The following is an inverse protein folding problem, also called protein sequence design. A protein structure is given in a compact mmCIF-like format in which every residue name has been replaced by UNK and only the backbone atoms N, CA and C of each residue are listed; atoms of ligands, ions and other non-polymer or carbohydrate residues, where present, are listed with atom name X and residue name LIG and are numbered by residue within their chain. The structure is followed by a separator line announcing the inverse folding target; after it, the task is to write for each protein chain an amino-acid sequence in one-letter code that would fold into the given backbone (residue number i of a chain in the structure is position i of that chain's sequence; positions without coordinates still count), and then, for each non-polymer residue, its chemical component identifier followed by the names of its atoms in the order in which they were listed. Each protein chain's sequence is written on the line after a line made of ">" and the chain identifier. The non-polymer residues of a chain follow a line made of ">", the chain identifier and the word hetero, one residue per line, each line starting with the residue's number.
data_IF_956439337029
#
_entry.id   IF_956439337029
#
_cell.length_a   1.000
_cell.length_b   1.000
_cell.length_c   1.000
_cell.angle_alpha   90.00
_cell.angle_beta   90.00
_cell.angle_gamma   90.00
#
_symmetry.space_group_name_H-M   'P 1'
#
loop_
_entity.id
_entity.type
_entity.pdbx_description
1 polymer ?
#
# COMPACT_ATOMS: atom_id res chain seq x y z
N UNK A 1 20.06 19.86 -21.96
CA UNK A 1 20.46 20.85 -20.44
C UNK A 1 21.05 20.06 -19.70
N UNK A 2 22.35 20.39 -18.61
CA UNK A 2 23.29 20.05 -18.04
C UNK A 2 22.74 19.77 -17.01
N UNK A 3 22.78 18.63 -16.27
CA UNK A 3 22.73 17.81 -14.92
C UNK A 3 23.44 17.39 -14.12
N UNK A 4 23.96 17.88 -12.85
CA UNK A 4 24.93 17.63 -12.14
C UNK A 4 24.87 16.21 -11.81
N UNK A 5 25.86 15.46 -11.90
CA UNK A 5 26.18 13.99 -11.69
C UNK A 5 25.40 13.81 -10.03
N UNK A 6 25.53 14.37 -9.03
CA UNK A 6 25.26 14.26 -7.26
C UNK A 6 23.72 14.43 -7.58
N UNK A 7 23.01 15.02 -8.11
CA UNK A 7 22.12 15.58 -8.51
C UNK A 7 21.05 14.05 -9.09
N UNK A 8 21.45 14.18 -10.23
CA UNK A 8 21.23 12.82 -10.82
C UNK A 8 20.79 11.66 -10.35
N UNK A 9 22.00 11.70 -9.44
CA UNK A 9 22.26 10.32 -8.53
C UNK A 9 20.91 10.57 -7.47
N UNK A 10 20.92 11.59 -7.19
CA UNK A 10 20.19 11.86 -5.86
C UNK A 10 18.49 11.19 -6.42
N UNK A 11 17.87 12.25 -7.63
CA UNK A 11 16.85 12.04 -8.23
C UNK A 11 16.77 10.27 -8.70
N UNK A 12 18.31 9.45 -8.97
CA UNK A 12 17.48 7.91 -8.81
C UNK A 12 17.38 7.49 -8.09
N UNK A 13 18.68 7.32 -6.64
CA UNK A 13 18.00 6.90 -5.65
C UNK A 13 16.39 7.21 -4.76
N UNK A 14 16.01 8.77 -5.08
CA UNK A 14 14.62 8.67 -4.83
C UNK A 14 13.95 8.27 -5.14
N UNK A 15 13.79 7.56 -6.53
CA UNK A 15 13.24 6.84 -7.41
C UNK A 15 13.49 5.53 -7.12
N UNK A 16 13.69 4.60 -6.83
CA UNK A 16 14.70 3.24 -6.23
C UNK A 16 14.15 3.14 -5.13
N UNK A 17 14.52 3.87 -4.23
CA UNK A 17 13.50 3.64 -2.84
C UNK A 17 11.83 3.88 -2.71
N UNK A 18 11.84 4.85 -3.42
CA UNK A 18 10.10 5.21 -3.49
C UNK A 18 9.56 3.19 -4.35
N UNK A 19 10.43 3.10 -5.75
CA UNK A 19 9.60 2.06 -6.32
C UNK A 19 9.64 0.48 -5.23
N UNK A 20 10.81 0.79 -4.63
CA UNK A 20 10.53 -0.63 -3.55
C UNK A 20 9.21 -0.67 -2.04
N UNK A 21 9.53 0.61 -1.47
CA UNK A 21 8.55 1.13 -1.28
C UNK A 21 7.37 0.61 -1.49
N UNK A 22 6.74 1.30 -2.71
CA UNK A 22 5.54 0.63 -3.56
C UNK A 22 5.35 -0.98 -3.72
N UNK A 23 6.44 -1.79 -3.80
CA UNK A 23 6.49 -2.82 -4.47
C UNK A 23 6.11 -3.72 -3.17
N UNK A 24 6.73 -3.32 -2.17
CA UNK A 24 6.52 -4.39 -0.91
C UNK A 24 4.86 -4.23 -0.68
N UNK A 25 4.73 -3.01 -0.59
CA UNK A 25 2.71 -2.87 -0.09
C UNK A 25 2.36 -3.93 -1.68
N UNK A 26 2.49 -3.87 -3.04
CA UNK A 26 2.01 -4.75 -3.37
C UNK A 26 1.88 -6.01 -3.17
N UNK A 27 3.21 -6.58 -2.80
CA UNK A 27 3.74 -8.22 -2.27
C UNK A 27 3.06 -8.32 -1.13
N UNK A 28 2.67 -7.91 -0.19
CA UNK A 28 1.91 -7.81 0.85
C UNK A 28 0.66 -8.05 0.51
N UNK A 29 -0.35 -6.81 -0.44
CA UNK A 29 -1.94 -7.69 -1.08
C UNK A 29 -1.76 -8.60 -1.75
N UNK A 30 -0.43 -8.94 -3.17
CA UNK A 30 -0.98 -10.42 -3.03
C UNK A 30 -0.92 -11.19 -2.92
N UNK A 31 0.07 -11.53 -1.73
CA UNK A 31 0.11 -12.43 -0.28
C UNK A 31 -1.06 -12.81 0.20
N UNK A 32 -1.61 -11.36 0.71
CA UNK A 32 -3.22 -12.04 1.27
C UNK A 32 -4.40 -12.04 0.79
N UNK A 33 -4.71 -11.77 -1.12
CA UNK A 33 -5.02 -12.87 -1.57
C UNK A 33 -4.98 -14.35 -2.02
N UNK A 34 -3.91 -14.76 -2.10
CA UNK A 34 -3.47 -16.34 -2.40
C UNK A 34 -3.70 -16.93 -1.01
N UNK A 35 -4.32 -16.36 -0.09
CA UNK A 35 -4.77 -17.29 1.01
C UNK A 35 -6.38 -16.84 0.99
N UNK A 36 -6.88 -15.71 0.97
CA UNK A 36 -8.51 -16.12 0.79
C UNK A 36 -9.02 -15.82 -0.12
N UNK A 37 -8.73 -16.43 -1.52
CA UNK A 37 -9.55 -16.62 -2.91
C UNK A 37 -10.56 -15.33 -3.04
N UNK A 38 -10.76 -14.59 -1.72
CA UNK A 38 -12.11 -13.43 -1.75
C UNK A 38 -11.31 -12.32 -1.53
N UNK A 39 -11.88 -11.14 -2.02
CA UNK A 39 -11.02 -9.87 -2.60
C UNK A 39 -12.15 -8.65 -2.04
N UNK A 40 -12.66 -7.95 -0.72
CA UNK A 40 -13.16 -6.46 -0.83
C UNK A 40 -12.59 -5.51 -2.00
N UNK A 41 -13.64 -4.66 -2.83
CA UNK A 41 -13.64 -3.74 -3.75
C UNK A 41 -12.28 -2.56 -3.42
N UNK A 42 -12.21 -2.38 -2.25
CA UNK A 42 -11.28 -1.82 -1.85
C UNK A 42 -9.83 -1.89 -1.86
N UNK A 43 -9.54 -3.04 -1.96
CA UNK A 43 -8.49 -3.68 -2.73
C UNK A 43 -7.99 -4.05 -3.93
N UNK A 44 -9.08 -4.07 -4.46
CA UNK A 44 -9.06 -4.00 -6.03
C UNK A 44 -8.82 -2.40 -6.38
N UNK A 45 -9.96 -1.29 -5.77
CA UNK A 45 -9.75 -0.04 -5.99
C UNK A 45 -7.79 0.88 -5.49
N UNK A 46 -7.49 0.09 -4.61
CA UNK A 46 -6.43 0.42 -4.43
C UNK A 46 -5.53 -0.01 -5.19
N UNK A 47 -5.07 -1.68 -6.04
CA UNK A 47 -4.32 -1.88 -6.90
C UNK A 47 -4.39 -0.94 -7.91
N UNK A 48 -5.36 -0.76 -8.37
CA UNK A 48 -5.85 0.22 -9.79
C UNK A 48 -5.32 1.67 -9.61
N UNK A 49 -5.31 2.13 -8.79
CA UNK A 49 -4.35 3.15 -8.37
C UNK A 49 -2.99 3.12 -8.44
N UNK A 50 -2.46 2.06 -8.12
CA UNK A 50 -0.96 1.48 -7.75
C UNK A 50 -0.70 1.30 -9.42
N UNK A 51 -2.10 0.42 -10.28
CA UNK A 51 -1.82 0.52 -11.73
C UNK A 51 -1.29 1.55 -12.94
N UNK A 52 -2.19 2.74 -11.98
CA UNK A 52 -1.87 4.03 -12.83
C UNK A 52 -0.51 4.68 -12.72
N UNK A 53 -0.29 4.87 -11.19
CA UNK A 53 1.10 5.60 -10.51
C UNK A 53 2.29 4.83 -11.47
N UNK A 54 2.47 3.16 -11.75
CA UNK A 54 3.47 2.11 -12.56
C UNK A 54 2.90 2.97 -14.25
N UNK A 55 1.87 2.73 -14.36
CA UNK A 55 2.03 3.27 -15.85
C UNK A 55 2.53 4.83 -16.22
N UNK A 56 1.84 5.59 -15.43
CA UNK A 56 2.51 7.11 -14.80
C UNK A 56 4.13 7.26 -15.01
N UNK A 57 4.74 6.68 -14.19
CA UNK A 57 5.45 6.30 -13.97
C UNK A 57 6.87 5.52 -15.20
N UNK A 58 6.25 4.58 -15.89
CA UNK A 58 6.82 4.04 -16.97
C UNK A 58 7.16 4.93 -17.92
N UNK A 59 5.50 6.17 -18.48
CA UNK A 59 5.87 6.52 -19.43
C UNK A 59 7.08 7.83 -19.07
N UNK A 60 7.18 8.17 -17.59
CA UNK A 60 8.21 9.04 -17.22
C UNK A 60 9.27 8.32 -17.55
N UNK A 61 9.63 7.24 -17.22
CA UNK A 61 11.10 6.63 -17.20
C UNK A 61 11.15 6.39 -18.76
N UNK A 62 10.48 6.60 -19.89
CA UNK A 62 10.11 6.33 -21.22
C UNK A 62 10.67 7.85 -21.54
N UNK A 63 9.99 8.88 -21.22
CA UNK A 63 10.56 9.98 -21.25
C UNK A 63 12.04 10.75 -21.07
N UNK A 64 12.27 10.30 -20.18
CA UNK A 64 13.63 10.44 -19.57
C UNK A 64 14.77 9.12 -20.69
N UNK A 65 14.35 8.31 -20.62
CA UNK A 65 15.34 7.47 -21.54
C UNK A 65 15.17 7.76 -23.16
N UNK A 66 14.31 8.69 -23.83
CA UNK A 66 14.42 9.39 -24.98
C UNK A 66 15.10 10.55 -25.23
N UNK A 67 15.38 11.54 -23.76
CA UNK A 67 15.75 12.41 -23.67
C UNK A 67 17.40 12.25 -23.28
N UNK A 68 17.55 11.26 -22.56
CA UNK A 68 19.24 11.05 -22.92
C UNK A 68 19.52 10.35 -23.71
N UNK A 69 18.54 9.45 -24.72
CA UNK A 69 19.39 8.76 -26.01
C UNK A 69 19.45 10.18 -27.34
N UNK A 70 18.87 11.22 -27.00
CA UNK A 70 18.48 12.66 -27.98
C UNK A 70 19.66 13.21 -27.76
N UNK A 71 20.31 12.79 -26.73
CA UNK A 71 21.33 13.56 -25.99
C UNK A 71 20.95 15.00 -25.66
N UNK A 72 19.46 15.35 -25.44
CA UNK A 72 19.12 16.68 -25.18
C UNK A 72 19.07 16.36 -23.02
N UNK A 73 19.37 15.67 -22.75
CA UNK A 73 20.33 15.85 -21.31
C UNK A 73 21.80 14.83 -21.68
N UNK A 74 22.35 15.75 -20.76
CA UNK A 74 24.26 15.80 -20.83
C UNK A 74 24.29 15.66 -19.29
N UNK A 75 25.08 14.68 -18.78
CA UNK A 75 25.53 14.23 -17.89
C UNK A 75 26.94 14.23 -17.77
N UNK A 76 27.68 14.97 -16.39
CA UNK A 76 29.23 14.74 -16.93
C UNK A 76 29.58 15.73 -15.92
N UNK A 77 30.96 15.91 -15.65
CA UNK A 77 31.74 16.46 -14.33
C UNK A 77 32.19 18.03 -14.96
N UNK A 78 32.24 18.59 -14.36
CA UNK A 78 32.44 19.81 -14.88
C UNK A 78 34.30 20.68 -13.96
N UNK A 79 34.86 21.39 -14.51
CA UNK A 79 36.11 21.71 -14.05
C UNK A 79 35.70 23.38 -14.14
N UNK A 80 36.06 24.11 -13.12
CA UNK A 80 36.06 25.54 -13.97
C UNK A 80 37.47 25.54 -14.24
N UNK A 81 38.46 26.38 -15.48
CA UNK A 81 39.94 26.17 -15.34
C UNK A 81 40.19 27.79 -14.98
N UNK A 82 41.80 28.12 -14.89
CA UNK A 82 42.12 29.30 -14.13
C UNK A 82 41.40 30.56 -14.39
N UNK A 83 41.08 30.53 -15.65
CA UNK A 83 40.23 31.60 -15.77
C UNK A 83 38.62 32.34 -15.48
N UNK A 84 38.15 31.29 -14.84
CA UNK A 84 36.45 30.74 -14.08
C UNK A 84 35.40 30.76 -15.76
N UNK A 85 36.09 30.05 -16.60
CA UNK A 85 35.13 29.04 -17.58
C UNK A 85 35.07 27.97 -17.13
N UNK A 86 34.02 27.55 -17.54
CA UNK A 86 33.27 25.87 -17.52
C UNK A 86 34.02 25.15 -18.24
N UNK A 87 34.53 24.30 -18.35
CA UNK A 87 35.34 22.90 -19.13
C UNK A 87 34.62 22.09 -18.99
N UNK A 88 34.35 21.35 -19.99
CA UNK A 88 33.56 19.60 -20.06
C UNK A 88 34.72 18.86 -19.85
N UNK A 89 34.92 17.80 -18.86
CA UNK A 89 36.16 17.36 -18.23
C UNK A 89 36.23 15.96 -19.13
N UNK A 90 35.11 16.12 -19.90
CA UNK A 90 35.16 14.23 -20.62
C UNK A 90 34.86 14.38 -22.11
N UNK A 91 35.99 14.89 -22.73
CA UNK A 91 35.87 14.60 -24.35
C UNK A 91 36.28 13.08 -25.04
N UNK A 92 35.26 12.80 -24.10
CA UNK A 92 34.83 11.09 -25.45
C UNK A 92 33.64 10.93 -25.84
N UNK A 93 33.80 10.83 -27.40
CA UNK A 93 32.44 10.02 -27.81
C UNK A 93 31.80 9.69 -27.14
N UNK A 94 30.01 10.38 -25.99
CA UNK A 94 29.42 9.90 -25.30
C UNK A 94 28.54 8.45 -25.79
N UNK A 95 29.51 7.07 -25.56
CA UNK A 95 28.55 5.93 -26.28
C UNK A 95 27.29 6.11 -24.88
N UNK A 96 26.25 6.32 -25.83
CA UNK A 96 25.16 6.62 -25.02
C UNK A 96 24.81 5.28 -24.43
N UNK A 97 24.98 4.01 -24.93
CA UNK A 97 24.62 2.63 -24.92
C UNK A 97 25.00 2.23 -23.52
N UNK A 98 26.34 2.97 -23.28
CA UNK A 98 27.23 1.99 -21.82
C UNK A 98 27.55 3.74 -21.31
N UNK A 99 26.97 4.60 -21.27
CA UNK A 99 26.71 5.61 -20.21
C UNK A 99 26.06 4.80 -18.80
N UNK A 100 26.63 5.42 -17.84
CA UNK A 100 26.05 4.77 -16.32
C UNK A 100 24.27 5.53 -16.38
N UNK A 101 24.37 6.78 -17.17
CA UNK A 101 23.05 7.54 -17.58
C UNK A 101 22.12 6.20 -17.99
N UNK A 102 22.37 5.76 -19.16
CA UNK A 102 21.28 5.04 -19.75
C UNK A 102 21.19 3.77 -19.52
N UNK A 103 22.01 3.15 -18.58
CA UNK A 103 21.73 1.49 -17.85
C UNK A 103 20.97 1.93 -16.67
N UNK A 104 21.12 2.70 -16.04
CA UNK A 104 19.95 3.58 -14.89
C UNK A 104 18.74 3.77 -15.47
N UNK A 105 18.60 4.40 -17.08
CA UNK A 105 17.47 4.62 -17.24
C UNK A 105 16.85 3.18 -17.63
N UNK A 106 17.41 2.89 -18.07
CA UNK A 106 17.08 1.40 -18.51
C UNK A 106 16.36 0.01 -17.26
N UNK A 107 17.36 0.45 -16.13
CA UNK A 107 16.79 -0.18 -14.84
C UNK A 107 15.71 0.16 -14.22
N UNK A 108 15.24 1.08 -14.78
CA UNK A 108 13.85 2.24 -14.23
C UNK A 108 13.23 1.74 -14.42
N UNK A 109 12.97 1.70 -16.40
CA UNK A 109 11.96 1.00 -17.04
C UNK A 109 11.72 -0.21 -16.63
N UNK A 110 12.74 -1.44 -16.42
CA UNK A 110 12.29 -2.59 -15.96
C UNK A 110 11.84 -2.83 -14.53
N UNK A 111 12.22 -1.94 -13.57
CA UNK A 111 11.82 -2.04 -12.21
C UNK A 111 10.35 -1.52 -11.91
N UNK A 112 10.08 -0.67 -12.71
CA UNK A 112 8.71 -0.52 -13.04
C UNK A 112 7.97 -1.14 -13.26
N UNK A 113 7.90 -1.64 -14.63
CA UNK A 113 7.43 -3.00 -15.25
C UNK A 113 6.80 -4.06 -14.59
N UNK A 114 7.91 -4.99 -14.19
CA UNK A 114 7.30 -5.78 -13.12
C UNK A 114 6.18 -5.54 -12.13
N UNK A 115 6.50 -4.65 -10.84
CA UNK A 115 5.53 -4.23 -10.37
C UNK A 115 3.89 -3.72 -10.76
N UNK A 116 4.27 -3.41 -12.26
CA UNK A 116 2.62 -3.31 -12.92
C UNK A 116 1.95 -4.39 -13.18
N UNK A 117 2.95 -5.52 -14.17
CA UNK A 117 2.51 -6.85 -14.48
C UNK A 117 1.81 -7.09 -13.21
N UNK A 118 2.47 -7.83 -12.52
CA UNK A 118 2.06 -8.33 -10.89
C UNK A 118 0.99 -7.98 -10.38
N UNK A 119 0.64 -6.42 -10.42
CA UNK A 119 -0.46 -5.42 -10.39
C UNK A 119 -1.85 -5.91 -11.67
N UNK A 120 -1.51 -6.01 -12.78
CA UNK A 120 -2.40 -6.61 -13.83
C UNK A 120 -2.47 -7.87 -13.41
N UNK A 121 -1.84 -9.16 -13.09
CA UNK A 121 -2.05 -10.39 -12.93
C UNK A 121 -3.45 -10.48 -11.88
N UNK A 122 -2.97 -9.89 -10.62
CA UNK A 122 -3.71 -9.06 -9.13
C UNK A 122 -5.15 -9.47 -9.81
N UNK A 123 -5.06 -7.89 -10.40
CA UNK A 123 -6.62 -7.38 -11.35
C UNK A 123 -7.62 -8.23 -12.08
N UNK A 124 -6.69 -8.58 -12.89
CA UNK A 124 -7.25 -9.80 -13.91
C UNK A 124 -7.83 -11.05 -13.12
N UNK A 125 -7.23 -11.80 -12.17
CA UNK A 125 -7.61 -12.64 -11.46
C UNK A 125 -8.64 -12.73 -10.68
N UNK A 126 -8.88 -11.34 -9.93
CA UNK A 126 -10.09 -10.91 -8.72
C UNK A 126 -11.36 -10.85 -9.22
N UNK A 127 -12.04 -11.64 -9.02
CA UNK A 127 -13.32 -11.59 -8.55
C UNK A 127 -13.95 -10.87 -7.12
N UNK A 128 -14.37 -9.46 -7.34
CA UNK A 128 -14.83 -8.99 -5.92
C UNK A 128 -16.28 -9.92 -5.48
N UNK A 129 -16.12 -10.06 -4.60
CA UNK A 129 -16.99 -11.67 -3.83
C UNK A 129 -18.15 -11.06 -2.98
N UNK A 130 -17.72 -10.03 -2.01
CA UNK A 130 -18.75 -9.13 -0.98
C UNK A 130 -18.20 -8.38 -0.54
N UNK A 131 -19.90 -7.77 -0.54
CA UNK A 131 -20.30 -6.06 -0.21
C UNK A 131 -20.48 -6.20 0.71
N UNK A 132 -20.45 -5.01 1.66
CA UNK A 132 -20.87 -4.48 2.72
C UNK A 132 -22.26 -3.46 2.95
N UNK A 133 -23.18 -3.61 3.04
CA UNK A 133 -23.96 -1.88 3.12
C UNK A 133 -23.91 -1.63 4.37
N UNK A 134 -24.16 -0.14 4.42
CA UNK A 134 -24.37 0.95 5.79
C UNK A 134 -25.43 -0.06 6.74
N UNK A 135 -26.53 -0.17 5.88
CA UNK A 135 -27.96 -0.91 6.27
C UNK A 135 -27.72 -2.14 7.38
N UNK A 136 -27.15 -3.19 6.62
CA UNK A 136 -26.49 -4.16 7.29
C UNK A 136 -26.13 -4.05 8.61
N UNK A 137 -24.53 -3.19 8.52
CA UNK A 137 -24.08 -3.46 9.20
C UNK A 137 -24.58 -3.00 10.84
N UNK A 138 -25.41 -1.91 10.45
CA UNK A 138 -26.45 -1.01 11.66
C UNK A 138 -27.19 -2.22 12.19
N UNK A 139 -27.91 -3.06 11.40
CA UNK A 139 -28.85 -4.05 11.80
C UNK A 139 -28.04 -4.82 12.40
N UNK A 140 -27.53 -5.65 12.13
CA UNK A 140 -26.26 -6.63 12.34
C UNK A 140 -25.81 -6.26 13.70
N UNK A 141 -25.56 -4.65 14.23
CA UNK A 141 -25.26 -4.21 15.55
C UNK A 141 -25.89 -4.33 16.72
N UNK A 142 -26.97 -4.46 16.43
CA UNK A 142 -28.60 -4.36 17.24
C UNK A 142 -28.95 -5.62 17.23
N UNK A 143 -28.56 -7.01 16.65
CA UNK A 143 -29.38 -8.32 16.79
C UNK A 143 -28.33 -9.24 17.35
N UNK A 144 -26.84 -8.60 16.96
CA UNK A 144 -25.16 -9.78 17.53
C UNK A 144 -25.11 -9.53 18.55
N UNK A 145 -24.79 -10.36 19.12
CA UNK A 145 -24.22 -10.71 20.97
C UNK A 145 -22.94 -10.88 20.58
N UNK A 146 -21.41 -10.02 21.29
CA UNK A 146 -20.19 -9.99 20.53
C UNK A 146 -19.84 -10.27 22.14
N UNK A 147 -18.50 -11.28 22.39
CA UNK A 147 -17.82 -10.99 23.33
C UNK A 147 -16.44 -10.59 22.83
N UNK A 148 -16.44 -9.09 22.70
CA UNK A 148 -15.81 -8.21 22.81
C UNK A 148 -14.40 -8.48 22.71
N UNK A 149 -14.24 -8.97 24.34
CA UNK A 149 -12.51 -9.13 24.79
C UNK A 149 -12.03 -10.37 23.91
N UNK A 150 -12.60 -11.00 23.67
CA UNK A 150 -11.95 -12.66 22.48
C UNK A 150 -12.03 -11.58 21.20
N UNK A 151 -12.61 -11.02 20.59
CA UNK A 151 -12.12 -10.27 19.22
C UNK A 151 -11.44 -9.27 18.98
N UNK A 152 -11.04 -8.52 20.78
CA UNK A 152 -9.85 -7.44 20.97
C UNK A 152 -8.56 -8.47 20.87
N UNK A 153 -8.31 -9.67 21.79
CA UNK A 153 -7.59 -10.54 21.62
C UNK A 153 -7.30 -11.30 20.71
N UNK A 154 -7.97 -11.43 19.91
CA UNK A 154 -7.93 -12.08 18.55
C UNK A 154 -6.33 -11.73 17.64
N UNK A 155 -5.77 -12.78 17.02
CA UNK A 155 -4.08 -12.52 17.15
C UNK A 155 -4.69 -13.30 15.49
N UNK A 156 -3.59 -12.63 14.91
CA UNK A 156 -2.76 -13.76 13.59
C UNK A 156 -1.17 -13.48 13.61
N UNK A 157 -0.76 -15.06 13.03
CA UNK A 157 0.83 -15.32 13.22
C UNK A 157 1.67 -14.64 11.92
N UNK A 158 1.98 -13.33 12.27
CA UNK A 158 3.08 -12.78 10.99
C UNK A 158 4.62 -13.73 10.96
N UNK A 159 4.47 -14.93 10.46
CA UNK A 159 5.86 -15.80 10.05
C UNK A 159 6.58 -15.26 9.27
N UNK A 160 7.67 -14.93 9.61
CA UNK A 160 8.85 -14.31 8.91
C UNK A 160 10.09 -15.32 7.95
N UNK A 161 9.40 -15.55 6.72
CA UNK A 161 10.41 -16.40 5.95
C UNK A 161 11.34 -17.73 6.34
N UNK A 162 11.62 -17.53 7.39
CA UNK A 162 12.59 -19.49 7.48
C UNK A 162 11.73 -19.99 8.63
N UNK A 163 11.73 -21.17 7.99
CA UNK A 163 11.17 -22.40 9.03
C UNK A 163 11.84 -22.65 10.32
N UNK A 164 10.77 -22.54 11.48
CA UNK A 164 11.40 -22.07 12.56
C UNK A 164 11.34 -20.80 13.17
N UNK A 165 11.02 -19.92 12.82
CA UNK A 165 11.13 -18.34 13.15
C UNK A 165 9.85 -18.38 14.03
N UNK A 166 10.37 -17.54 15.24
CA UNK A 166 9.33 -17.33 16.33
C UNK A 166 8.49 -16.23 15.59
N UNK A 167 7.19 -16.71 15.57
CA UNK A 167 6.00 -15.85 14.66
C UNK A 167 5.31 -14.36 15.28
N UNK A 168 5.80 -13.65 15.21
CA UNK A 168 5.05 -12.43 15.82
C UNK A 168 3.31 -12.23 15.81
N UNK A 169 3.18 -12.46 16.68
CA UNK A 169 1.42 -12.36 16.84
C UNK A 169 0.82 -10.53 16.98
N UNK A 170 0.27 -10.70 15.88
CA UNK A 170 -0.43 -9.34 15.28
C UNK A 170 -1.67 -9.63 16.11
N UNK A 171 -1.94 -8.46 17.17
CA UNK A 171 -3.40 -8.73 18.06
C UNK A 171 -4.39 -7.82 17.29
N UNK A 172 -5.67 -7.55 17.54
CA UNK A 172 -6.12 -6.62 16.82
C UNK A 172 -6.23 -5.39 17.49
N UNK A 173 -6.23 -5.60 19.18
CA UNK A 173 -6.44 -4.31 19.56
C UNK A 173 -5.03 -3.31 19.14
N UNK A 174 -3.77 -3.72 19.53
CA UNK A 174 -2.46 -2.90 18.83
C UNK A 174 -2.80 -2.56 17.49
N UNK A 175 -3.21 -3.70 16.45
CA UNK A 175 -3.18 -3.37 15.08
C UNK A 175 -4.05 -2.36 14.81
N UNK A 176 -5.53 -2.08 15.17
CA UNK A 176 -6.12 -1.19 15.08
C UNK A 176 -5.98 0.00 15.70
N UNK A 177 -5.75 0.45 16.82
CA UNK A 177 -5.08 1.52 17.26
C UNK A 177 -4.27 2.42 16.76
N UNK A 178 -3.44 1.81 15.65
CA UNK A 178 -2.54 2.77 14.99
C UNK A 178 -3.38 4.22 14.49
N UNK A 179 -4.24 3.32 14.07
CA UNK A 179 -5.47 4.14 13.31
C UNK A 179 -6.43 5.54 13.97
N UNK A 180 -5.71 5.69 15.37
CA UNK A 180 -5.97 6.44 16.25
C UNK A 180 -4.96 7.75 15.87
N UNK A 181 -3.50 7.82 15.37
CA UNK A 181 -3.13 7.95 15.27
C UNK A 181 -3.65 9.46 13.82
N UNK A 182 -4.64 9.15 13.33
CA UNK A 182 -5.12 10.13 11.90
C UNK A 182 -6.58 10.83 13.05
N UNK A 183 -6.95 10.54 14.22
CA UNK A 183 -8.00 11.06 14.96
C UNK A 183 -7.60 12.54 14.87
N UNK A 184 -6.43 13.29 15.08
CA UNK A 184 -6.09 14.56 15.26
C UNK A 184 -5.49 15.36 13.68
N UNK A 185 -5.78 14.94 12.94
CA UNK A 185 -5.20 14.84 11.12
C UNK A 185 -6.47 15.12 10.38
N UNK A 186 -7.39 14.02 10.50
CA UNK A 186 -8.76 13.92 9.46
C UNK A 186 -9.31 12.90 9.99
N UNK A 187 -10.66 12.66 10.02
CA UNK A 187 -11.54 11.88 10.63
C UNK A 187 -11.89 10.74 9.74
N UNK A 188 -12.30 11.33 8.44
CA UNK A 188 -12.64 10.54 7.30
C UNK A 188 -11.87 9.79 6.85
N UNK A 189 -10.36 10.38 6.95
CA UNK A 189 -8.89 9.42 6.84
C UNK A 189 -8.74 8.51 7.84
N UNK A 190 -9.36 8.45 9.47
CA UNK A 190 -9.02 7.54 10.27
C UNK A 190 -10.44 6.49 10.08
N UNK A 191 -11.84 7.21 9.61
CA UNK A 191 -12.26 5.74 8.94
C UNK A 191 -11.97 5.09 8.35
N UNK A 192 -11.86 5.82 7.08
CA UNK A 192 -11.18 4.93 5.96
C UNK A 192 -9.88 3.93 6.48
N UNK A 193 -9.20 4.09 7.42
CA UNK A 193 -8.23 3.33 7.56
C UNK A 193 -8.82 2.13 8.53
N UNK A 194 -9.63 2.36 9.36
CA UNK A 194 -10.62 1.60 10.21
C UNK A 194 -11.15 0.18 9.27
N UNK A 195 -11.79 0.95 8.07
CA UNK A 195 -12.35 -0.17 7.28
C UNK A 195 -11.48 -1.26 6.76
N UNK A 196 -10.23 -0.40 6.37
CA UNK A 196 -9.14 -1.58 5.23
C UNK A 196 -8.72 -2.45 6.47
N UNK A 197 -8.04 -1.96 7.42
CA UNK A 197 -7.53 -2.23 8.72
C UNK A 197 -8.60 -4.10 8.91
N UNK A 198 -9.44 -3.42 9.42
CA UNK A 198 -10.13 -4.75 10.17
C UNK A 198 -10.75 -5.66 8.63
N UNK A 199 -10.93 -5.09 7.31
CA UNK A 199 -10.89 -5.81 6.25
C UNK A 199 -9.60 -6.76 6.06
N UNK A 200 -8.61 -6.16 6.17
CA UNK A 200 -7.15 -6.96 6.00
C UNK A 200 -6.95 -7.79 7.45
N UNK A 201 -7.10 -7.58 8.19
CA UNK A 201 -7.15 -8.65 9.43
C UNK A 201 -7.84 -10.16 9.48
N UNK A 202 -9.36 -9.62 9.33
CA UNK A 202 -9.93 -11.06 8.68
C UNK A 202 -9.34 -11.61 7.64
N UNK A 203 -8.89 -11.53 6.60
CA UNK A 203 -8.16 -11.59 5.61
C UNK A 203 -6.52 -12.38 6.00
N UNK A 204 -6.12 -11.71 7.16
CA UNK A 204 -5.15 -12.91 7.25
C UNK A 204 -5.49 -13.83 8.44
N UNK A 205 -6.61 -14.52 8.51
CA UNK A 205 -7.43 -15.41 9.07
C UNK A 205 -7.11 -15.45 10.95
N UNK A 206 -7.32 -14.66 11.50
CA UNK A 206 -7.23 -14.74 12.85
C UNK A 206 -6.95 -16.20 13.58
N UNK A 207 -5.95 -16.89 14.09
CA UNK A 207 -5.99 -17.71 14.83
C UNK A 207 -7.30 -18.38 15.54
N UNK A 208 -7.73 -17.23 16.56
CA UNK A 208 -9.35 -17.27 17.33
C UNK A 208 -10.18 -16.44 17.09
N UNK A 209 -10.99 -16.76 16.18
CA UNK A 209 -12.40 -15.95 16.23
C UNK A 209 -13.17 -16.00 17.32
N UNK A 210 -13.73 -14.73 17.40
CA UNK A 210 -14.83 -14.06 18.85
C UNK A 210 -15.76 -15.29 18.55
N UNK A 211 -16.40 -15.48 19.65
CA UNK A 211 -17.52 -15.97 19.34
C UNK A 211 -19.04 -15.03 19.37
N UNK A 212 -19.46 -15.46 18.77
CA UNK A 212 -20.88 -14.93 18.55
C UNK A 212 -22.05 -15.28 17.80
N UNK A 213 -23.50 -15.42 17.64
CA UNK A 213 -24.88 -15.63 17.62
C UNK A 213 -25.53 -15.96 16.65
N UNK A 214 -24.46 -15.80 15.38
CA UNK A 214 -25.13 -15.50 14.15
C UNK A 214 -23.67 -16.24 12.68
N UNK A 215 -24.16 -15.89 12.06
CA UNK A 215 -23.17 -17.60 10.88
C UNK A 215 -22.14 -16.95 10.85
N UNK A 216 -21.17 -17.93 10.54
CA UNK A 216 -19.30 -17.60 11.02
C UNK A 216 -18.74 -17.42 9.58
N UNK A 217 -19.75 -16.76 8.64
CA UNK A 217 -19.16 -15.87 7.30
C UNK A 217 -18.24 -15.03 7.45
N UNK A 218 -17.21 -14.72 6.45
CA UNK A 218 -16.22 -13.51 6.20
C UNK A 218 -16.93 -12.23 6.56
N UNK A 219 -18.14 -12.07 5.90
CA UNK A 219 -19.62 -10.68 6.06
C UNK A 219 -19.57 -10.66 7.35
N UNK A 220 -20.05 -11.26 8.49
CA UNK A 220 -20.44 -11.38 9.45
C UNK A 220 -18.78 -11.10 10.68
N UNK A 221 -17.99 -11.91 10.50
CA UNK A 221 -16.47 -11.77 11.12
C UNK A 221 -16.29 -9.88 10.93
N UNK A 222 -16.24 -10.10 9.49
CA UNK A 222 -15.68 -8.35 9.36
C UNK A 222 -17.08 -7.18 9.98
N UNK A 223 -17.97 -7.49 10.18
CA UNK A 223 -18.89 -6.84 10.74
C UNK A 223 -18.31 -6.74 12.11
N UNK A 224 -18.24 -7.64 12.75
CA UNK A 224 -18.22 -7.58 14.33
C UNK A 224 -16.87 -7.28 14.81
N UNK A 225 -15.47 -7.10 13.67
CA UNK A 225 -14.55 -6.41 13.86
C UNK A 225 -14.70 -4.72 13.52
N UNK A 226 -15.16 -4.46 12.84
CA UNK A 226 -15.45 -3.37 12.81
C UNK A 226 -16.72 -2.90 13.95
N UNK A 227 -17.21 -3.03 14.46
CA UNK A 227 -18.04 -3.12 15.38
C UNK A 227 -17.14 -2.87 16.93
N UNK A 228 -16.20 -4.04 16.96
CA UNK A 228 -15.09 -4.13 17.63
C UNK A 228 -13.85 -3.02 17.66
N UNK A 229 -13.54 -2.24 16.60
CA UNK A 229 -12.85 -1.58 16.02
C UNK A 229 -13.42 0.06 16.69
N UNK A 230 -14.03 0.10 16.79
CA UNK A 230 -15.24 1.46 17.37
C UNK A 230 -15.04 1.57 19.05
N UNK A 231 -14.75 0.32 19.19
CA UNK A 231 -15.29 -0.01 20.97
C UNK A 231 -13.74 0.13 21.51
N UNK A 232 -12.43 -0.36 20.75
CA UNK A 232 -11.42 0.10 20.93
C UNK A 232 -10.80 1.03 20.35
N UNK A 233 -10.81 2.25 19.51
CA UNK A 233 -10.59 3.13 19.23
C UNK A 233 -11.03 4.29 20.24
N UNK A 234 -12.11 4.23 20.39
CA UNK A 234 -13.01 5.08 21.70
C UNK A 234 -12.16 4.62 23.01
N UNK A 235 -11.42 3.80 23.48
CA UNK A 235 -11.00 3.35 24.63
C UNK A 235 -9.99 4.57 24.65
N UNK A 236 -8.94 5.31 23.73
CA UNK A 236 -7.68 6.37 23.89
C UNK A 236 -7.77 7.51 23.28
N UNK A 237 -8.88 7.77 22.53
CA UNK A 237 -9.63 9.37 21.53
C UNK A 237 -10.60 9.87 22.56
N UNK A 238 -10.21 11.15 22.53
CA UNK A 238 -11.47 12.14 23.53
C UNK A 238 -12.50 12.35 22.81
N UNK A 239 -12.54 12.57 21.64
CA UNK A 239 -13.61 12.68 20.97
C UNK A 239 -14.26 11.39 20.21
N UNK A 240 -15.19 10.39 20.78
CA UNK A 240 -15.73 9.34 20.68
C UNK A 240 -16.23 9.53 19.35
N UNK A 241 -15.90 8.33 18.22
CA UNK A 241 -16.66 7.83 17.45
C UNK A 241 -18.09 7.41 17.13
N UNK A 242 -18.93 7.14 16.44
CA UNK A 242 -20.15 6.25 16.55
C UNK A 242 -19.65 5.26 14.75
N UNK A 243 -20.63 4.06 15.08
CA UNK A 243 -20.78 2.84 14.09
C UNK A 243 -21.42 3.78 13.13
N UNK A 244 -22.09 4.64 13.04
CA UNK A 244 -23.08 5.12 12.01
C UNK A 244 -22.13 6.36 11.46
N UNK A 245 -21.11 7.04 12.08
CA UNK A 245 -20.21 7.71 11.34
C UNK A 245 -19.10 6.84 10.62
N UNK A 246 -18.85 5.81 10.91
CA UNK A 246 -18.14 4.36 10.19
C UNK A 246 -18.69 4.47 9.52
N UNK A 247 -19.90 3.93 9.45
CA UNK A 247 -20.99 3.31 8.19
C UNK A 247 -21.18 4.12 7.06
N UNK A 248 -20.97 5.60 6.93
CA UNK A 248 -21.00 6.37 6.16
C UNK A 248 -20.29 6.31 5.50
N UNK A 249 -19.01 5.78 6.04
CA UNK A 249 -17.89 5.61 4.69
C UNK A 249 -17.33 4.42 4.59
N UNK A 250 -18.13 3.63 4.55
CA UNK A 250 -18.34 1.91 4.06
C UNK A 250 -18.62 2.04 2.47
N UNK A 251 -19.20 3.13 2.56
CA UNK A 251 -19.82 3.89 0.91
C UNK A 251 -18.39 4.02 0.10
N UNK A 252 -18.02 3.10 -0.93
CA UNK A 252 -16.50 3.88 -1.87
C UNK A 252 -15.41 3.00 -1.18
N UNK A 253 -15.24 2.08 -0.91
CA UNK A 253 -14.38 1.21 0.13
C UNK A 253 -14.93 -0.66 0.34
N UNK A 254 -16.34 -0.87 0.44
CA UNK A 254 -16.97 -2.22 0.43
C UNK A 254 -17.33 -2.29 -0.81
N UNK A 255 -18.02 -1.05 -1.23
CA UNK A 255 -18.78 -1.00 -2.72
C UNK A 255 -17.75 -1.12 -3.96
#
# INVERSE_FOLDING_TARGET
>A
MYINDNVFTAIIIFFVVALALFATQIVAKFRLWSFNESVFKTNKKTMLNFLIFFIAFIIFSLIVLILVQVEVIIVGEFATNKEGIRINVDDTKYNIIRSKESILSFLFLISAIFPALMTIYYLTQIKVHQEITNKELLEFAKIVTINFEEAEKSYYILRTGKRGSIGHNVVFDKYISVSEFFANFNKKLMYKRIIKKTISFVLCQPNKLPTFDQDNNIKNIVMVYLITAVKVINKSIKEKITLDDLAKHLLGITF
#
